data_IF_329281178833
#
_entry.id   IF_329281178833
#
_cell.length_a   1.000
_cell.length_b   1.000
_cell.length_c   1.000
_cell.angle_alpha   90.00
_cell.angle_beta   90.00
_cell.angle_gamma   90.00
#
_symmetry.space_group_name_H-M   'P 1'
#
loop_
_entity.id
_entity.type
_entity.pdbx_description
1 polymer ?
#
# COMPACT_ATOMS: atom_id res chain seq x y z
N UNK A 1 40.82 -17.38 45.48
CA UNK A 1 40.62 -17.49 44.13
C UNK A 1 39.19 -18.49 43.99
N UNK A 2 38.34 -19.32 44.22
CA UNK A 2 37.03 -19.69 44.38
C UNK A 2 36.01 -18.17 44.11
N UNK A 3 36.50 -17.34 45.56
CA UNK A 3 35.57 -16.10 45.67
C UNK A 3 35.74 -15.28 44.80
N UNK A 4 36.94 -14.80 44.05
CA UNK A 4 37.25 -14.15 43.32
C UNK A 4 36.33 -14.19 42.38
N UNK A 5 36.32 -15.44 40.90
CA UNK A 5 35.38 -16.33 40.28
C UNK A 5 33.77 -15.75 40.39
N UNK A 6 33.54 -16.09 41.54
CA UNK A 6 31.92 -15.91 41.76
C UNK A 6 31.67 -14.25 41.16
N UNK A 7 32.44 -13.72 42.07
CA UNK A 7 32.24 -12.06 42.05
C UNK A 7 32.72 -11.43 40.37
N UNK A 8 33.11 -12.11 39.66
CA UNK A 8 33.52 -12.02 38.21
C UNK A 8 32.41 -12.32 37.42
N UNK A 9 31.44 -13.56 37.43
CA UNK A 9 30.47 -14.23 37.18
C UNK A 9 28.70 -13.46 37.56
N UNK A 10 28.94 -12.59 38.97
CA UNK A 10 28.05 -11.57 39.36
C UNK A 10 27.77 -10.12 38.89
N UNK A 11 28.91 -10.07 38.52
CA UNK A 11 29.15 -8.62 37.19
C UNK A 11 29.23 -8.56 36.36
N UNK A 12 29.68 -10.02 35.47
CA UNK A 12 29.09 -10.39 34.06
C UNK A 12 27.62 -10.19 33.68
N UNK A 13 26.40 -10.96 34.65
CA UNK A 13 25.06 -10.89 34.38
C UNK A 13 24.40 -9.51 34.65
N UNK A 14 25.11 -8.61 34.66
CA UNK A 14 24.31 -7.14 35.00
C UNK A 14 24.73 -6.27 33.75
N UNK A 15 25.27 -6.55 32.83
CA UNK A 15 25.85 -5.65 31.43
C UNK A 15 24.39 -6.07 30.70
N UNK A 16 23.50 -5.65 31.22
CA UNK A 16 22.13 -5.59 29.99
C UNK A 16 22.72 -4.45 28.89
N UNK A 17 23.45 -4.71 27.84
CA UNK A 17 23.40 -3.99 26.84
C UNK A 17 22.15 -3.60 26.68
N UNK A 18 21.48 -2.19 27.20
CA UNK A 18 19.97 -1.74 26.81
C UNK A 18 20.55 -0.96 25.18
N UNK A 19 20.32 -1.77 23.74
CA UNK A 19 20.37 -0.75 22.55
C UNK A 19 19.17 0.30 22.99
N UNK A 20 19.88 1.39 23.10
CA UNK A 20 19.26 2.47 22.95
C UNK A 20 18.55 2.60 21.73
N UNK A 21 17.01 2.22 21.76
CA UNK A 21 16.04 2.61 20.91
C UNK A 21 15.95 3.97 20.42
N UNK A 22 16.35 4.62 19.75
CA UNK A 22 16.01 6.13 19.28
C UNK A 22 14.75 6.54 18.62
N UNK A 23 14.07 6.97 18.87
CA UNK A 23 12.53 7.09 17.63
C UNK A 23 13.18 9.23 17.00
N UNK A 24 13.22 8.63 15.83
CA UNK A 24 13.53 9.84 14.43
C UNK A 24 12.49 9.78 13.82
N UNK A 25 11.48 11.62 13.57
CA UNK A 25 10.91 11.85 12.81
C UNK A 25 11.69 12.71 12.01
N UNK A 26 10.95 12.55 10.65
CA UNK A 26 11.47 13.19 9.37
C UNK A 26 10.58 13.84 8.72
N UNK A 27 10.60 15.12 8.22
CA UNK A 27 10.03 15.77 7.22
C UNK A 27 10.12 15.81 5.43
N UNK A 28 9.71 14.97 4.87
CA UNK A 28 10.28 14.84 3.41
C UNK A 28 9.25 16.06 2.04
N UNK A 29 10.63 17.10 1.54
CA UNK A 29 9.89 17.97 0.92
C UNK A 29 10.51 18.33 -0.36
N UNK A 30 9.55 18.90 -1.12
CA UNK A 30 10.03 18.98 -2.69
C UNK A 30 11.28 20.49 -2.04
N UNK A 31 12.57 20.39 -2.71
CA UNK A 31 13.45 21.52 -2.82
C UNK A 31 12.92 22.61 -3.13
N UNK A 32 12.20 22.90 -4.76
CA UNK A 32 12.03 24.14 -5.18
C UNK A 32 10.31 24.41 -4.30
N UNK A 33 9.56 23.79 -4.21
CA UNK A 33 8.09 24.41 -3.68
C UNK A 33 7.86 23.94 -2.17
N UNK A 34 8.99 23.65 -1.79
CA UNK A 34 8.77 23.04 0.21
C UNK A 34 7.38 22.63 0.08
N UNK A 35 6.84 22.04 -1.10
CA UNK A 35 5.76 20.97 -0.68
C UNK A 35 5.59 20.01 -0.04
N UNK A 36 5.30 19.18 0.86
CA UNK A 36 5.60 17.82 1.50
C UNK A 36 5.80 17.24 0.17
N UNK A 37 6.21 15.89 0.58
CA UNK A 37 6.35 14.74 -0.37
C UNK A 37 5.74 13.84 -0.01
N UNK A 38 4.04 13.34 -0.17
CA UNK A 38 3.50 12.20 0.45
C UNK A 38 4.44 10.67 -0.17
N UNK A 39 3.86 9.74 -0.01
CA UNK A 39 4.38 8.54 -0.20
C UNK A 39 5.74 8.26 -0.74
N UNK A 40 6.86 9.08 -0.41
CA UNK A 40 8.13 9.51 -0.03
C UNK A 40 8.35 8.14 0.46
N UNK A 41 9.36 6.58 -0.27
CA UNK A 41 10.21 5.69 0.40
C UNK A 41 11.40 5.77 1.43
N UNK A 42 10.96 5.15 2.38
CA UNK A 42 12.50 5.55 3.10
C UNK A 42 12.42 4.31 3.78
N UNK A 43 13.55 4.11 3.91
CA UNK A 43 14.39 2.60 3.61
C UNK A 43 15.89 2.99 4.77
N UNK A 44 15.27 1.91 6.35
CA UNK A 44 16.24 2.31 7.11
C UNK A 44 17.36 0.62 6.53
N UNK A 45 18.33 1.51 6.27
CA UNK A 45 19.45 0.79 4.91
C UNK A 45 20.01 -0.90 5.74
N UNK A 46 20.23 -0.83 7.30
CA UNK A 46 20.57 -1.82 7.67
C UNK A 46 19.52 -2.55 8.39
N UNK A 47 18.77 -2.70 8.20
CA UNK A 47 17.20 -3.34 8.75
C UNK A 47 16.44 -3.84 7.37
N UNK A 48 16.30 -2.89 6.27
CA UNK A 48 15.81 -2.79 5.41
C UNK A 48 14.17 -2.93 5.58
N UNK A 49 14.28 -2.26 6.95
CA UNK A 49 12.48 -1.87 7.12
C UNK A 49 12.36 -0.80 5.51
N UNK A 50 10.91 -0.60 5.82
CA UNK A 50 10.61 0.62 4.30
C UNK A 50 9.27 0.90 4.99
N UNK A 51 9.38 1.99 4.61
CA UNK A 51 8.03 3.47 5.53
C UNK A 51 8.06 3.80 4.27
N UNK A 52 6.94 4.90 4.77
CA UNK A 52 6.05 5.63 3.64
C UNK A 52 6.17 7.14 4.66
N UNK A 53 6.16 8.34 4.14
CA UNK A 53 5.73 9.35 4.39
C UNK A 53 3.93 9.60 4.26
N UNK A 54 3.02 10.19 5.36
CA UNK A 54 1.92 10.85 5.15
C UNK A 54 1.58 11.60 3.97
N UNK A 55 0.44 12.30 3.87
CA UNK A 55 0.20 13.59 3.56
C UNK A 55 0.81 14.67 3.00
N UNK A 56 1.15 14.71 4.73
CA UNK A 56 2.09 15.65 5.41
C UNK A 56 3.87 15.68 5.28
N UNK A 57 3.63 14.63 4.41
CA UNK A 57 5.54 14.27 4.15
C UNK A 57 6.25 13.61 5.61
N UNK A 58 5.56 13.26 6.36
CA UNK A 58 6.17 13.26 8.01
C UNK A 58 6.31 11.05 7.80
N UNK A 59 7.70 11.08 8.02
CA UNK A 59 7.43 9.60 8.48
C UNK A 59 8.33 9.60 10.24
N UNK A 60 7.80 8.57 10.70
CA UNK A 60 8.32 8.27 11.86
C UNK A 60 9.04 6.72 11.96
N UNK A 61 10.75 6.62 12.27
CA UNK A 61 10.63 5.42 12.82
C UNK A 61 12.17 5.14 13.62
N UNK A 62 12.46 3.85 13.75
CA UNK A 62 13.52 3.75 15.43
C UNK A 62 14.96 3.15 14.74
N UNK A 63 15.37 3.73 14.72
CA UNK A 63 17.01 3.28 14.49
C UNK A 63 17.77 2.07 15.95
N UNK A 64 18.35 1.32 15.24
CA UNK A 64 18.99 0.31 16.59
C UNK A 64 20.43 0.90 15.95
N UNK A 65 21.49 1.37 16.66
CA UNK A 65 22.65 1.87 16.64
C UNK A 65 22.31 2.58 15.13
N UNK A 66 23.56 3.03 14.63
CA UNK A 66 23.99 3.77 13.23
C UNK A 66 23.30 2.95 12.67
N UNK A 67 22.30 3.42 11.46
CA UNK A 67 21.76 3.13 9.97
C UNK A 67 21.49 4.07 9.56
N UNK A 68 22.30 4.55 8.61
CA UNK A 68 21.87 5.12 7.20
C UNK A 68 20.14 4.90 6.94
N UNK A 69 19.91 6.01 6.44
CA UNK A 69 18.36 6.28 5.74
C UNK A 69 18.38 6.58 4.35
N UNK A 70 17.96 5.78 3.31
CA UNK A 70 17.83 6.09 1.71
C UNK A 70 16.06 6.68 1.90
N UNK A 71 16.31 8.00 1.22
CA UNK A 71 14.57 8.71 0.91
C UNK A 71 14.70 8.57 -0.82
N UNK A 72 13.53 7.95 -1.04
CA UNK A 72 13.40 7.81 -2.70
C UNK A 72 11.93 8.01 -3.11
N UNK A 73 11.55 8.50 -4.38
CA UNK A 73 10.22 8.68 -4.64
C UNK A 73 10.39 8.97 -6.37
N UNK A 74 9.17 8.19 -7.07
CA UNK A 74 9.46 7.52 -8.60
C UNK A 74 10.48 9.28 -9.11
N UNK A 75 9.51 10.58 -8.73
CA UNK A 75 9.54 11.59 -9.79
C UNK A 75 10.95 12.20 -9.02
N UNK A 76 12.02 11.79 -8.26
CA UNK A 76 12.56 13.12 -7.27
C UNK A 76 14.07 11.52 -7.15
N UNK A 77 15.05 12.61 -7.38
CA UNK A 77 16.97 11.85 -7.13
C UNK A 77 16.66 11.10 -5.66
N UNK A 78 17.58 10.39 -5.53
CA UNK A 78 17.40 9.28 -4.07
C UNK A 78 18.30 10.19 -3.59
N UNK A 79 17.81 10.11 -2.28
CA UNK A 79 19.08 10.76 -1.19
C UNK A 79 19.28 9.53 -0.30
N UNK A 80 20.85 9.81 0.32
CA UNK A 80 21.03 8.73 1.67
C UNK A 80 21.59 9.64 2.61
N UNK A 81 20.77 9.64 3.80
CA UNK A 81 21.33 10.88 5.05
C UNK A 81 21.58 9.83 5.64
N UNK A 82 23.29 10.03 6.51
CA UNK A 82 23.41 9.04 7.35
C UNK A 82 23.01 9.62 8.98
N UNK A 83 23.21 8.50 9.39
CA UNK A 83 22.30 8.69 10.92
C UNK A 83 23.08 9.57 11.61
N UNK A 84 23.99 10.14 11.54
CA UNK A 84 24.75 11.18 12.05
C UNK A 84 24.36 12.37 12.06
N UNK A 85 23.77 12.71 10.60
CA UNK A 85 22.95 14.00 10.17
C UNK A 85 21.76 14.10 10.80
N UNK A 86 20.89 13.19 11.34
CA UNK A 86 19.44 12.40 12.09
C UNK A 86 19.57 13.83 13.55
N UNK A 87 19.23 14.71 13.68
CA UNK A 87 18.54 15.07 14.79
C UNK A 87 17.73 15.07 15.47
N UNK A 88 17.36 14.50 16.64
CA UNK A 88 16.26 14.17 17.99
C UNK A 88 15.10 15.33 16.90
N UNK A 89 13.87 14.74 17.01
CA UNK A 89 12.86 15.23 16.52
C UNK A 89 12.87 16.41 15.33
N UNK A 90 11.74 16.14 14.40
CA UNK A 90 11.41 16.76 13.01
C UNK A 90 12.64 17.10 12.04
N UNK A 91 13.63 16.30 11.55
CA UNK A 91 15.01 16.94 10.24
C UNK A 91 13.88 16.61 9.00
N UNK A 92 14.22 18.27 8.10
CA UNK A 92 13.60 17.88 6.87
C UNK A 92 14.77 17.63 6.12
N UNK A 93 13.89 16.60 5.40
CA UNK A 93 14.49 16.40 4.35
C UNK A 93 14.10 16.89 2.76
N UNK A 94 15.22 17.35 1.96
CA UNK A 94 14.66 17.96 0.98
C UNK A 94 15.24 17.08 -0.54
N UNK A 95 14.27 16.54 -1.02
CA UNK A 95 14.22 16.16 -2.50
C UNK A 95 14.24 17.14 -4.12
N UNK A 96 14.93 16.70 -4.61
CA UNK A 96 15.44 17.39 -5.89
C UNK A 96 14.67 16.49 -7.33
N UNK A 97 13.84 16.99 -7.62
CA UNK A 97 12.77 16.60 -8.56
C UNK A 97 14.11 16.45 -9.91
N UNK A 98 13.36 14.92 -10.58
CA UNK A 98 14.01 14.85 -11.41
C UNK A 98 13.95 15.12 -13.17
N UNK A 99 13.19 16.78 -12.75
CA UNK A 99 12.12 17.27 -13.94
C UNK A 99 12.46 17.54 -14.98
N UNK A 100 12.03 16.73 -16.05
CA UNK A 100 12.49 17.20 -17.45
C UNK A 100 11.41 18.09 -18.18
N UNK A 101 11.69 19.22 -18.88
CA UNK A 101 10.77 19.83 -19.29
C UNK A 101 9.98 19.52 -20.36
N UNK A 102 10.00 18.38 -20.92
CA UNK A 102 9.33 18.36 -22.90
C UNK A 102 8.33 16.99 -22.28
N UNK A 103 7.31 16.99 -22.63
CA UNK A 103 5.90 16.27 -23.08
C UNK A 103 6.17 15.59 -23.92
N UNK A 104 6.78 14.03 -23.92
CA UNK A 104 6.92 13.48 -25.33
C UNK A 104 5.93 12.53 -25.51
N UNK A 105 5.60 12.33 -26.96
CA UNK A 105 4.24 11.73 -27.42
C UNK A 105 5.10 10.57 -27.64
N UNK A 106 5.28 9.40 -27.04
CA UNK A 106 5.80 8.11 -27.88
C UNK A 106 5.09 7.55 -29.09
N UNK A 107 5.63 7.76 -30.19
CA UNK A 107 5.48 6.69 -31.59
C UNK A 107 6.13 5.80 -31.10
N UNK A 108 5.24 4.46 -31.26
CA UNK A 108 5.10 3.00 -31.36
C UNK A 108 4.62 2.90 -32.62
N UNK A 109 5.10 2.20 -32.90
CA UNK A 109 4.51 0.86 -34.29
C UNK A 109 3.99 0.12 -33.62
N UNK A 110 4.47 -0.40 -32.33
CA UNK A 110 3.47 -1.32 -31.89
C UNK A 110 2.03 -1.12 -31.08
N UNK A 111 1.28 -1.80 -31.28
CA UNK A 111 -0.21 -1.36 -30.56
C UNK A 111 -0.08 -1.39 -29.54
N UNK A 112 -0.88 -0.69 -28.73
CA UNK A 112 -0.11 0.27 -27.43
C UNK A 112 -0.92 -1.41 -26.57
N UNK A 113 -1.95 -1.95 -26.79
CA UNK A 113 -2.84 -3.00 -26.36
C UNK A 113 -1.89 -4.55 -26.15
N UNK A 114 -1.15 -4.41 -27.39
CA UNK A 114 0.21 -5.66 -26.86
C UNK A 114 1.58 -5.52 -26.33
N UNK A 115 1.46 -3.74 -25.91
CA UNK A 115 2.45 -3.29 -25.37
C UNK A 115 2.41 -3.67 -23.67
N UNK A 116 1.17 -3.46 -23.38
CA UNK A 116 0.22 -3.64 -22.36
C UNK A 116 0.56 -5.72 -21.48
N UNK A 117 0.37 -5.76 -22.95
CA UNK A 117 0.25 -7.68 -22.41
C UNK A 117 1.95 -7.79 -22.03
N UNK A 118 2.76 -7.34 -22.78
CA UNK A 118 4.01 -7.53 -22.81
C UNK A 118 4.68 -7.19 -21.22
N UNK A 119 3.99 -6.42 -21.11
CA UNK A 119 4.66 -5.49 -19.60
C UNK A 119 3.97 -6.02 -18.57
N UNK A 120 2.49 -6.91 -18.58
CA UNK A 120 1.73 -7.79 -17.64
C UNK A 120 2.65 -8.61 -17.56
N UNK A 121 2.33 -9.28 -18.82
CA UNK A 121 2.91 -10.46 -18.42
C UNK A 121 4.47 -10.78 -17.69
N UNK A 122 5.41 -9.70 -17.80
CA UNK A 122 7.20 -9.84 -17.90
C UNK A 122 6.95 -9.29 -16.06
N UNK A 123 5.70 -8.24 -15.99
CA UNK A 123 5.93 -8.41 -14.18
C UNK A 123 5.12 -9.30 -13.29
N UNK A 124 4.28 -10.13 -14.11
CA UNK A 124 3.93 -11.33 -13.22
C UNK A 124 4.90 -12.13 -13.15
N UNK A 125 5.69 -12.64 -14.34
CA UNK A 125 6.67 -13.75 -14.42
C UNK A 125 7.48 -13.30 -13.07
N UNK A 126 8.05 -11.94 -12.87
CA UNK A 126 9.41 -11.26 -12.06
C UNK A 126 8.69 -11.25 -10.72
N UNK A 127 7.20 -10.89 -10.56
CA UNK A 127 7.07 -11.19 -9.21
C UNK A 127 6.40 -12.57 -8.37
N UNK A 128 6.64 -13.82 -9.84
CA UNK A 128 6.25 -14.93 -9.00
C UNK A 128 7.20 -16.06 -8.53
N UNK A 129 8.11 -15.18 -7.54
CA UNK A 129 8.97 -15.95 -7.28
C UNK A 129 7.97 -16.24 -5.59
N UNK A 130 8.85 -17.35 -4.67
CA UNK A 130 8.20 -17.91 -3.42
C UNK A 130 9.24 -16.51 -2.51
N UNK A 131 8.13 -16.09 -1.99
CA UNK A 131 9.13 -14.85 -1.36
C UNK A 131 7.84 -14.61 -0.05
N UNK A 132 8.12 -13.45 0.96
CA UNK A 132 7.20 -13.01 1.99
C UNK A 132 7.33 -11.50 1.69
N UNK A 133 6.25 -10.81 2.48
CA UNK A 133 6.03 -9.52 2.77
C UNK A 133 5.60 -9.28 4.06
N UNK A 134 6.07 -8.73 4.90
CA UNK A 134 5.86 -7.87 5.94
C UNK A 134 5.07 -6.66 5.50
N UNK A 135 3.65 -6.97 6.13
CA UNK A 135 3.10 -5.22 5.90
C UNK A 135 1.98 -4.66 6.44
N UNK A 136 2.12 -3.85 6.52
CA UNK A 136 1.20 -2.94 7.48
C UNK A 136 -0.12 -3.15 6.99
N UNK A 137 -1.42 -3.05 7.76
CA UNK A 137 -2.39 -2.78 6.95
C UNK A 137 -3.20 -2.01 7.74
N UNK A 138 -4.16 -1.20 7.08
CA UNK A 138 -4.72 -0.29 7.83
C UNK A 138 -6.39 0.09 6.72
N UNK A 139 -7.59 -0.12 7.60
CA UNK A 139 -8.96 -0.12 6.77
C UNK A 139 -9.55 1.00 7.92
N UNK A 140 -10.75 1.83 6.73
CA UNK A 140 -11.41 2.94 7.30
C UNK A 140 -12.58 2.18 7.27
N UNK A 141 -13.44 2.19 8.07
CA UNK A 141 -15.36 2.40 7.41
C UNK A 141 -16.01 2.89 7.97
N UNK A 142 -16.80 3.80 6.59
CA UNK A 142 -17.43 4.87 7.03
C UNK A 142 -18.81 4.10 6.78
N UNK A 143 -19.87 4.58 8.12
CA UNK A 143 -21.77 4.31 7.34
C UNK A 143 -21.70 5.76 7.36
N UNK A 144 -22.85 5.98 6.41
CA UNK A 144 -23.52 6.99 6.18
C UNK A 144 -23.03 8.55 6.76
N UNK A 145 -21.85 8.15 5.81
CA UNK A 145 -21.20 9.20 6.03
C UNK A 145 -20.25 9.62 7.17
N UNK A 146 -20.09 8.72 7.84
CA UNK A 146 -19.52 8.76 9.75
C UNK A 146 -18.72 7.35 9.78
N UNK A 147 -17.09 8.05 10.40
CA UNK A 147 -16.34 6.87 10.99
C UNK A 147 -17.05 5.87 11.35
N UNK A 148 -17.26 4.37 11.22
CA UNK A 148 -18.19 3.40 12.43
C UNK A 148 -17.30 2.72 12.71
N UNK A 149 -16.00 2.41 12.03
CA UNK A 149 -15.14 1.25 12.38
C UNK A 149 -13.98 1.47 11.87
N UNK A 150 -12.97 0.87 12.44
CA UNK A 150 -11.36 0.86 12.45
C UNK A 150 -10.63 -0.14 12.40
N UNK A 151 -9.89 -0.61 11.49
CA UNK A 151 -8.68 -1.76 11.87
C UNK A 151 -7.62 -1.25 11.64
N UNK A 152 -6.34 -1.58 11.82
CA UNK A 152 -5.02 -1.83 11.54
C UNK A 152 -3.85 -3.10 12.14
N UNK A 153 -2.79 -3.50 11.13
CA UNK A 153 -2.30 -4.49 12.13
C UNK A 153 -0.54 -4.64 10.92
N UNK A 154 0.05 -5.24 11.75
CA UNK A 154 1.05 -6.16 11.14
C UNK A 154 1.04 -7.48 10.64
N UNK A 155 1.06 -7.48 9.92
CA UNK A 155 0.19 -8.95 8.98
C UNK A 155 1.82 -9.33 7.63
N UNK A 156 1.84 -10.60 7.84
CA UNK A 156 2.42 -11.60 6.74
C UNK A 156 2.17 -11.96 6.03
N UNK A 157 1.99 -11.86 4.68
CA UNK A 157 1.93 -12.49 3.15
C UNK A 157 3.50 -13.63 3.10
N UNK A 158 2.68 -14.97 3.25
CA UNK A 158 3.73 -16.13 2.19
C UNK A 158 3.26 -16.23 0.80
N UNK A 159 4.18 -15.82 0.18
CA UNK A 159 3.70 -16.53 -1.45
C UNK A 159 4.44 -17.78 -1.66
N UNK A 160 3.53 -18.52 -2.46
CA UNK A 160 3.94 -19.70 -3.20
C UNK A 160 4.37 -18.97 -4.70
N UNK A 161 4.94 -20.31 -5.41
CA UNK A 161 5.05 -19.93 -6.73
C UNK A 161 4.32 -19.42 -7.58
N UNK A 162 2.15 -19.12 -7.02
CA UNK A 162 1.64 -19.31 -8.14
C UNK A 162 0.90 -18.34 -7.75
N UNK A 163 2.09 -17.50 -6.81
CA UNK A 163 1.24 -16.25 -6.06
C UNK A 163 0.10 -16.19 -5.13
N UNK A 164 -0.58 -16.98 -4.85
CA UNK A 164 -1.36 -17.52 -3.45
C UNK A 164 -0.67 -16.99 -2.34
N UNK A 165 -1.01 -16.07 -1.93
CA UNK A 165 -0.88 -15.39 -0.72
C UNK A 165 -1.38 -16.82 0.86
N UNK A 166 -0.17 -17.25 1.84
CA UNK A 166 -1.06 -17.89 3.27
C UNK A 166 -0.72 -15.96 3.98
N UNK A 167 -1.91 -15.83 4.72
CA UNK A 167 -1.80 -14.61 5.37
C UNK A 167 -1.52 -14.80 7.06
N UNK A 168 -0.35 -14.67 7.83
CA UNK A 168 -0.51 -14.77 9.40
C UNK A 168 -0.67 -13.06 9.85
N UNK A 169 -1.08 -13.07 10.87
CA UNK A 169 -1.43 -11.67 11.76
C UNK A 169 -0.66 -11.79 12.62
N UNK A 170 0.05 -10.85 13.36
CA UNK A 170 1.41 -11.08 14.15
C UNK A 170 0.67 -10.08 15.02
N UNK A 171 -0.25 -8.75 14.82
CA UNK A 171 -0.36 -7.51 15.75
C UNK A 171 -1.48 -7.41 15.12
N UNK A 172 -2.57 -7.25 15.69
CA UNK A 172 -3.95 -5.75 15.23
C UNK A 172 -4.92 -5.46 16.46
N UNK A 173 -5.02 -4.30 16.03
CA UNK A 173 -6.16 -3.56 16.64
C UNK A 173 -7.45 -3.18 15.32
N UNK A 174 -8.45 -3.05 17.07
CA UNK A 174 -10.00 -2.98 15.85
C UNK A 174 -10.51 -2.29 17.12
N UNK A 175 -11.39 -1.26 16.21
CA UNK A 175 -12.11 -0.07 17.11
C UNK A 175 -13.15 0.25 16.71
N UNK A 176 -14.31 0.88 17.05
CA UNK A 176 -15.76 1.06 16.79
C UNK A 176 -16.76 0.04 17.05
N UNK A 177 -18.18 0.48 16.53
CA UNK A 177 -18.89 -0.48 16.27
C UNK A 177 -19.75 -0.94 14.85
N UNK A 178 -19.99 -1.95 14.66
CA UNK A 178 -20.39 -2.96 13.44
C UNK A 178 -22.08 -3.18 13.94
N UNK A 179 -22.74 -2.58 12.71
CA UNK A 179 -24.55 -2.28 13.19
C UNK A 179 -24.82 -3.81 12.44
N UNK A 180 -25.60 -4.44 12.85
CA UNK A 180 -25.82 -5.99 13.23
C UNK A 180 -26.69 -6.41 11.77
N UNK A 181 -27.37 -5.20 11.03
CA UNK A 181 -27.98 -5.60 9.70
C UNK A 181 -27.18 -5.26 8.59
N UNK A 182 -25.62 -5.10 8.76
CA UNK A 182 -25.01 -5.26 7.79
C UNK A 182 -24.29 -6.53 7.91
N UNK A 183 -24.28 -6.97 7.20
CA UNK A 183 -23.68 -8.76 6.86
C UNK A 183 -22.25 -8.61 6.79
N UNK A 184 -21.55 -10.03 7.46
CA UNK A 184 -19.80 -9.57 7.30
C UNK A 184 -19.08 -9.62 6.38
N UNK A 185 -20.00 -9.98 4.93
CA UNK A 185 -19.25 -9.81 3.65
C UNK A 185 -19.62 -8.88 3.29
N UNK A 186 -20.20 -8.00 3.75
CA UNK A 186 -20.00 -6.48 3.41
C UNK A 186 -19.13 -5.60 3.93
N UNK A 187 -18.55 -6.48 4.73
CA UNK A 187 -17.30 -5.38 6.08
C UNK A 187 -15.93 -5.91 5.52
N UNK A 188 -14.87 -4.49 5.05
CA UNK A 188 -13.93 -4.61 4.88
C UNK A 188 -13.32 -5.71 3.34
N UNK A 189 -12.10 -5.41 3.33
CA UNK A 189 -11.59 -6.14 1.58
C UNK A 189 -10.84 -7.76 2.30
N UNK A 190 -11.22 -8.87 1.71
CA UNK A 190 -10.76 -9.95 1.80
C UNK A 190 -9.05 -9.91 1.41
N UNK A 191 -8.19 -9.43 2.12
CA UNK A 191 -7.03 -9.52 2.88
C UNK A 191 -6.14 -9.98 1.50
N UNK A 192 -6.59 -11.70 1.62
CA UNK A 192 -5.89 -12.23 0.49
C UNK A 192 -6.05 -12.26 -1.04
N UNK A 193 -7.41 -12.04 -1.09
CA UNK A 193 -8.08 -12.06 -2.46
C UNK A 193 -7.37 -10.55 -2.94
N UNK A 194 -7.14 -9.35 -2.14
CA UNK A 194 -6.48 -8.01 -2.59
C UNK A 194 -4.77 -8.53 -2.83
N UNK A 195 -4.18 -8.77 -1.87
CA UNK A 195 -3.10 -9.63 -2.18
C UNK A 195 -2.87 -10.18 -3.30
N UNK A 196 -3.40 -11.22 -3.74
CA UNK A 196 -3.29 -12.00 -4.82
C UNK A 196 -3.84 -10.68 -5.99
N UNK A 197 -4.43 -10.13 -6.14
CA UNK A 197 -5.27 -9.30 -7.21
C UNK A 197 -3.93 -8.38 -7.42
N UNK A 198 -2.96 -7.84 -6.77
CA UNK A 198 -1.86 -7.04 -6.71
C UNK A 198 -0.99 -7.95 -7.60
N UNK A 199 -0.45 -9.28 -7.21
CA UNK A 199 0.45 -10.04 -7.46
C UNK A 199 0.06 -10.57 -8.38
N UNK A 200 -0.88 -10.82 -8.96
CA UNK A 200 -1.26 -11.97 -10.61
C UNK A 200 -1.69 -10.50 -11.65
N UNK A 201 -1.83 -9.19 -10.95
CA UNK A 201 -2.13 -8.55 -11.95
C UNK A 201 -3.56 -8.22 -12.32
N UNK A 202 -4.86 -8.76 -11.84
CA UNK A 202 -5.96 -8.74 -11.82
C UNK A 202 -6.96 -7.67 -12.47
N UNK A 203 -6.55 -6.58 -12.47
CA UNK A 203 -7.26 -5.28 -12.16
C UNK A 203 -6.54 -5.08 -14.11
N UNK A 204 -6.11 -5.69 -14.39
CA UNK A 204 -5.61 -5.79 -15.64
C UNK A 204 -6.82 -6.70 -16.69
N UNK A 205 -6.91 -7.36 -16.09
CA UNK A 205 -8.14 -8.55 -17.11
C UNK A 205 -9.17 -7.56 -18.10
N UNK A 206 -9.36 -7.01 -17.86
CA UNK A 206 -10.14 -6.35 -18.88
C UNK A 206 -9.76 -6.10 -20.32
N UNK A 207 -8.02 -5.45 -19.81
CA UNK A 207 -7.90 -4.91 -21.16
C UNK A 207 -7.19 -5.99 -21.52
N UNK A 208 -6.63 -7.08 -21.07
CA UNK A 208 -5.89 -8.12 -21.81
C UNK A 208 -6.58 -8.72 -22.75
N UNK A 209 -8.21 -8.52 -22.62
CA UNK A 209 -9.05 -9.04 -23.73
C UNK A 209 -9.22 -8.50 -25.10
N UNK A 210 -8.89 -9.18 -25.75
CA UNK A 210 -9.14 -9.08 -27.93
C UNK A 210 -10.19 -7.69 -27.81
N UNK A 211 -11.24 -8.14 -26.96
CA UNK A 211 -12.61 -6.80 -27.36
C UNK A 211 -11.91 -5.44 -26.54
N UNK A 212 -11.51 -5.40 -25.70
CA UNK A 212 -10.81 -3.78 -24.86
C UNK A 212 -10.52 -2.91 -25.93
N UNK A 213 -10.18 -3.27 -26.92
CA UNK A 213 -10.03 -1.99 -28.32
C UNK A 213 -11.35 -1.58 -28.53
N UNK A 214 -12.42 -2.62 -28.45
CA UNK A 214 -13.86 -1.93 -28.95
C UNK A 214 -14.13 -1.12 -27.93
N UNK A 215 -13.60 -1.12 -26.53
CA UNK A 215 -14.30 -0.75 -25.58
C UNK A 215 -13.59 0.42 -24.52
N UNK A 216 -12.00 0.58 -25.01
CA UNK A 216 -10.86 1.35 -24.73
C UNK A 216 -10.17 2.36 -25.60
N UNK A 217 -10.62 3.30 -25.23
CA UNK A 217 -9.22 4.34 -26.10
C UNK A 217 -7.81 4.24 -25.26
N UNK A 218 -6.34 3.75 -25.55
CA UNK A 218 -5.12 3.72 -25.26
C UNK A 218 -3.95 4.78 -25.77
N UNK A 219 -3.49 5.62 -24.74
CA UNK A 219 -2.37 6.67 -25.39
C UNK A 219 -1.08 6.55 -24.37
N UNK A 220 -0.02 6.45 -25.10
CA UNK A 220 1.13 6.19 -24.21
C UNK A 220 2.26 7.83 -24.30
N UNK A 221 2.59 8.07 -23.37
CA UNK A 221 3.08 9.55 -23.06
C UNK A 221 4.44 9.00 -22.65
N UNK A 222 5.79 9.86 -22.65
CA UNK A 222 6.76 10.10 -21.25
C UNK A 222 6.26 10.46 -20.22
N UNK A 223 7.04 10.18 -18.92
CA UNK A 223 6.65 10.47 -17.92
C UNK A 223 7.10 12.16 -17.44
N UNK A 224 5.99 12.70 -17.73
CA UNK A 224 6.71 14.22 -17.35
C UNK A 224 7.71 14.84 -16.26
N UNK A 225 7.71 13.89 -15.36
CA UNK A 225 8.81 14.25 -14.08
C UNK A 225 10.22 13.36 -14.43
N UNK A 226 10.13 12.42 -14.57
CA UNK A 226 10.87 11.26 -15.05
C UNK A 226 11.44 10.40 -16.34
N UNK A 227 11.75 10.82 -17.25
CA UNK A 227 12.87 9.98 -18.85
C UNK A 227 12.76 8.52 -18.43
N UNK A 228 12.74 7.85 -17.55
CA UNK A 228 13.16 6.70 -17.42
C UNK A 228 11.75 5.65 -17.67
N UNK A 229 10.66 6.32 -17.00
CA UNK A 229 9.52 5.82 -17.60
C UNK A 229 8.24 6.08 -18.42
N UNK A 230 7.36 5.70 -18.99
CA UNK A 230 6.47 5.71 -19.81
C UNK A 230 5.06 5.59 -19.24
N UNK A 231 4.03 6.51 -19.47
CA UNK A 231 2.71 6.97 -18.62
C UNK A 231 1.87 5.89 -19.98
N UNK A 232 0.87 4.96 -19.62
CA UNK A 232 0.20 4.17 -20.56
C UNK A 232 -1.43 4.77 -19.74
N UNK A 233 -1.89 5.69 -20.53
CA UNK A 233 -3.29 6.12 -19.82
C UNK A 233 -4.78 5.52 -20.57
N UNK A 234 -5.34 4.93 -20.47
CA UNK A 234 -6.53 4.21 -20.87
C UNK A 234 -8.29 4.13 -20.03
N UNK A 235 -8.84 5.00 -21.11
CA UNK A 235 -10.19 5.34 -20.99
C UNK A 235 -11.28 5.16 -21.90
N UNK A 236 -12.62 4.58 -21.06
CA UNK A 236 -13.55 4.05 -22.04
C UNK A 236 -13.89 4.99 -23.05
N UNK A 237 -14.79 3.98 -24.27
CA UNK A 237 -14.89 5.03 -25.38
C UNK A 237 -16.67 5.39 -25.11
N UNK A 238 -17.06 6.66 -25.57
CA UNK A 238 -17.89 7.31 -25.36
C UNK A 238 -19.37 6.16 -25.38
N UNK A 239 -19.33 5.31 -26.43
CA UNK A 239 -19.76 4.18 -27.08
C UNK A 239 -19.11 3.00 -26.51
N UNK A 240 -18.54 2.62 -25.53
CA UNK A 240 -18.50 1.73 -24.51
C UNK A 240 -19.92 0.74 -23.98
N UNK A 241 -19.91 -0.07 -23.98
CA UNK A 241 -21.07 -1.22 -23.42
C UNK A 241 -20.75 -1.61 -21.63
N UNK A 242 -19.75 -2.07 -21.83
CA UNK A 242 -19.33 -2.48 -20.69
C UNK A 242 -18.30 -1.98 -19.89
N UNK A 243 -17.48 -1.68 -20.40
CA UNK A 243 -16.30 -0.27 -19.67
C UNK A 243 -16.67 0.87 -19.06
N UNK A 244 -16.42 1.08 -17.80
CA UNK A 244 -16.32 2.30 -17.10
C UNK A 244 -14.89 2.55 -16.24
N UNK A 245 -14.23 1.84 -16.17
CA UNK A 245 -12.61 2.22 -15.58
C UNK A 245 -12.00 2.48 -16.31
N UNK A 246 -11.00 3.54 -15.80
CA UNK A 246 -10.26 4.76 -16.01
C UNK A 246 -8.70 3.66 -15.64
N UNK A 247 -7.53 3.89 -16.45
CA UNK A 247 -6.61 3.40 -16.03
C UNK A 247 -5.34 4.49 -16.45
N UNK A 248 -4.16 4.30 -15.86
CA UNK A 248 -3.15 4.86 -15.50
C UNK A 248 -1.87 4.30 -15.24
N UNK A 249 -1.23 3.58 -16.11
CA UNK A 249 -0.11 2.71 -15.90
C UNK A 249 1.47 3.33 -15.97
N UNK A 250 2.06 3.58 -15.10
CA UNK A 250 3.49 3.94 -15.15
C UNK A 250 4.53 2.63 -15.67
N UNK A 251 5.37 2.59 -16.36
CA UNK A 251 6.19 1.81 -16.77
C UNK A 251 7.50 1.66 -16.95
N UNK A 252 8.90 0.97 -16.88
CA UNK A 252 9.66 0.93 -17.30
C UNK A 252 9.93 0.45 -18.66
N UNK A 253 9.99 1.15 -19.49
CA UNK A 253 10.13 0.45 -21.26
C UNK A 253 11.42 -0.54 -21.52
N UNK A 254 12.39 -0.14 -20.81
CA UNK A 254 13.92 -1.35 -20.68
C UNK A 254 13.39 -2.35 -20.31
N UNK A 255 13.36 -1.57 -19.07
CA UNK A 255 13.05 -3.60 -17.94
C UNK A 255 11.59 -4.26 -18.21
N UNK A 256 10.40 -3.69 -19.08
CA UNK A 256 9.44 -3.86 -19.36
C UNK A 256 8.59 -4.05 -17.96
N UNK A 257 8.67 -3.84 -17.04
CA UNK A 257 8.03 -4.13 -15.15
C UNK A 257 6.98 -2.45 -14.88
N UNK A 258 5.87 -2.71 -14.54
CA UNK A 258 4.91 -2.01 -13.97
C UNK A 258 5.50 -1.25 -12.74
N UNK A 259 5.36 -0.75 -12.76
CA UNK A 259 6.11 0.44 -11.52
C UNK A 259 4.95 0.95 -10.67
N UNK A 260 3.82 1.75 -10.96
CA UNK A 260 2.56 2.18 -10.18
C UNK A 260 1.51 1.66 -11.21
N UNK A 261 0.02 1.86 -10.94
CA UNK A 261 -0.85 1.60 -11.82
C UNK A 261 -2.16 2.19 -10.50
N UNK A 262 -3.00 3.06 -11.44
CA UNK A 262 -4.26 3.97 -10.72
C UNK A 262 -5.44 2.96 -11.81
N UNK A 263 -6.48 2.29 -10.90
CA UNK A 263 -7.74 2.47 -11.24
C UNK A 263 -8.83 3.07 -10.74
N UNK A 264 -9.43 4.31 -11.33
CA UNK A 264 -10.58 4.19 -11.02
C UNK A 264 -11.65 4.94 -11.84
N UNK A 265 -12.67 5.14 -11.47
CA UNK A 265 -13.86 5.60 -12.11
C UNK A 265 -14.56 7.20 -11.83
N UNK A 266 -14.68 7.94 -12.75
CA UNK A 266 -15.26 8.81 -12.61
C UNK A 266 -16.55 8.83 -12.74
N UNK A 267 -16.88 10.21 -12.56
CA UNK A 267 -18.64 10.70 -12.03
C UNK A 267 -19.11 10.30 -13.66
N UNK A 268 -18.98 10.85 -14.35
CA UNK A 268 -19.34 10.28 -15.93
C UNK A 268 -19.72 9.34 -16.29
N UNK A 269 -18.14 8.40 -15.59
CA UNK A 269 -18.83 6.90 -16.32
C UNK A 269 -18.82 6.09 -15.16
N UNK A 270 -19.68 6.78 -13.44
CA UNK A 270 -20.19 5.98 -13.11
C UNK A 270 -22.02 6.39 -13.36
N UNK A 271 -22.24 7.44 -13.97
CA UNK A 271 -23.59 8.30 -14.55
C UNK A 271 -24.36 7.02 -15.60
N UNK A 272 -23.59 6.18 -16.55
CA UNK A 272 -23.46 5.04 -17.34
C UNK A 272 -24.16 3.64 -16.25
N UNK A 273 -24.02 3.74 -14.98
CA UNK A 273 -24.70 2.88 -14.57
C UNK A 273 -25.80 2.58 -14.06
N UNK A 274 -26.81 1.67 -14.97
CA UNK A 274 -28.07 2.33 -14.27
C UNK A 274 -28.27 1.77 -12.53
N UNK A 275 -28.82 2.64 -11.62
CA UNK A 275 -28.81 1.96 -10.32
C UNK A 275 -30.11 1.18 -9.77
N UNK A 276 -29.61 -0.14 -9.39
CA UNK A 276 -30.41 -0.80 -8.86
C UNK A 276 -31.14 -1.14 -7.48
N UNK A 277 -32.64 -1.25 -7.48
CA UNK A 277 -33.30 -1.41 -6.36
C UNK A 277 -33.61 -2.37 -5.82
N UNK A 278 -33.24 -3.26 -6.02
CA UNK A 278 -32.95 -4.68 -5.58
C UNK A 278 -32.44 -4.76 -4.38
N UNK A 279 -33.37 -5.47 -3.36
CA UNK A 279 -32.58 -5.48 -1.84
C UNK A 279 -31.10 -6.50 -1.48
N UNK A 280 -30.22 -6.12 -0.85
CA UNK A 280 -29.24 -6.15 -0.86
C UNK A 280 -28.26 -5.99 -2.12
N UNK A 281 -28.12 -5.68 -3.36
CA UNK A 281 -27.79 -5.11 -4.13
C UNK A 281 -26.93 -3.48 -3.56
N UNK A 282 -25.48 -3.77 -3.96
CA UNK A 282 -24.26 -2.50 -4.21
C UNK A 282 -24.73 -1.84 -4.98
N UNK A 283 -25.07 -0.24 -5.37
CA UNK A 283 -24.91 0.47 -6.11
C UNK A 283 -23.41 1.27 -6.27
N UNK A 284 -22.20 1.16 -7.18
CA UNK A 284 -21.21 1.76 -6.65
C UNK A 284 -21.50 3.12 -7.02
N UNK A 285 -20.84 4.15 -5.98
CA UNK A 285 -20.27 4.91 -6.27
C UNK A 285 -19.22 5.65 -5.86
N UNK A 286 -18.47 4.95 -5.64
CA UNK A 286 -16.38 5.18 -5.96
C UNK A 286 -16.12 4.08 -5.74
N UNK A 287 -14.78 4.22 -6.91
CA UNK A 287 -13.94 2.78 -6.92
C UNK A 287 -12.52 3.99 -7.35
N UNK A 288 -11.83 3.29 -6.35
CA UNK A 288 -10.35 3.95 -6.75
C UNK A 288 -9.07 2.54 -6.16
N UNK A 289 -8.32 2.39 -6.88
CA UNK A 289 -7.02 1.56 -6.31
C UNK A 289 -5.89 2.44 -6.94
N UNK A 290 -5.12 2.55 -6.25
CA UNK A 290 -3.36 2.81 -6.68
C UNK A 290 -2.39 1.75 -5.70
N UNK A 291 -1.70 0.99 -7.15
CA UNK A 291 -0.81 0.28 -6.39
C UNK A 291 0.81 0.49 -6.91
N UNK A 292 1.76 0.21 -5.96
CA UNK A 292 3.00 0.70 -6.39
C UNK A 292 3.66 -0.68 -5.73
N UNK A 293 5.18 -0.67 -6.94
CA UNK A 293 5.99 -1.74 -7.18
C UNK A 293 6.73 -1.41 -6.77
N UNK A 294 8.29 -2.09 -6.07
CA UNK A 294 9.37 -1.75 -5.79
C UNK A 294 10.46 -2.84 -6.62
N UNK A 295 11.59 -2.00 -7.67
CA UNK A 295 12.51 -2.92 -7.99
C UNK A 295 13.69 -2.65 -7.62
N UNK A 296 14.49 -3.50 -6.69
CA UNK A 296 15.38 -3.34 -5.86
C UNK A 296 16.84 -4.46 -5.90
N UNK A 297 17.33 -3.99 -7.08
CA UNK A 297 18.21 -5.22 -7.50
C UNK A 297 17.84 -6.52 -8.12
N UNK A 298 17.55 -7.08 -7.92
CA UNK A 298 16.82 -8.28 -8.69
C UNK A 298 15.39 -8.79 -8.16
N UNK A 299 14.90 -8.27 -6.78
CA UNK A 299 13.67 -8.49 -5.96
C UNK A 299 12.37 -7.43 -7.13
N UNK A 300 11.07 -8.04 -6.92
CA UNK A 300 10.49 -7.14 -7.77
C UNK A 300 8.97 -7.46 -7.09
N UNK A 301 8.62 -6.46 -6.08
CA UNK A 301 7.56 -6.65 -4.88
C UNK A 301 6.48 -5.80 -5.03
N UNK A 302 5.42 -6.01 -4.19
CA UNK A 302 4.20 -4.81 -3.89
C UNK A 302 4.87 -3.71 -2.85
N UNK A 303 5.30 -2.82 -3.03
CA UNK A 303 5.57 -2.19 -2.28
C UNK A 303 4.44 -1.05 -0.82
N UNK A 304 3.44 -1.08 -2.09
CA UNK A 304 2.25 -0.56 -1.35
C UNK A 304 0.92 -0.13 -2.10
N UNK A 305 -0.44 -0.17 -1.57
CA UNK A 305 -1.34 0.15 -2.28
C UNK A 305 -2.46 1.09 -1.25
N UNK A 306 -3.12 1.55 -2.13
CA UNK A 306 -5.08 2.50 -1.53
C UNK A 306 -5.59 2.93 -2.69
N UNK A 307 -6.25 1.40 -1.79
CA UNK A 307 -7.87 1.24 -2.41
C UNK A 307 -9.37 1.99 -1.42
N UNK A 308 -10.00 2.78 -2.50
CA UNK A 308 -11.36 2.87 -1.62
C UNK A 308 -12.10 2.50 -2.71
N UNK A 309 -13.43 2.02 -1.77
CA UNK A 309 -14.56 1.73 -2.74
C UNK A 309 -15.98 2.29 -1.40
N UNK A 310 -16.85 2.94 -2.40
CA UNK A 310 -17.98 3.11 -1.84
C UNK A 310 -18.92 2.90 -2.86
N UNK A 311 -20.26 2.55 -1.74
CA UNK A 311 -21.31 2.16 -2.86
C UNK A 311 -22.65 2.43 -1.91
N UNK A 312 -23.77 2.54 -2.15
CA UNK A 312 -25.18 2.22 -1.47
C UNK A 312 -25.69 1.35 -1.61
N UNK A 313 -25.69 0.88 -0.17
CA UNK A 313 -26.62 -0.83 0.14
C UNK A 313 -28.15 -0.51 0.18
N UNK A 314 -28.80 -1.45 -1.03
CA UNK A 314 -30.26 -1.00 -0.38
C UNK A 314 -30.54 -2.55 0.03
N UNK A 315 -31.29 -1.50 1.41
CA UNK A 315 -32.09 -2.38 2.30
C UNK A 315 -33.52 -2.40 1.99
N UNK A 316 -34.16 -3.23 2.91
CA UNK A 316 -35.79 -3.37 2.80
C UNK A 316 -36.42 -1.86 3.05
N UNK A 317 -35.98 -1.32 3.68
CA UNK A 317 -36.56 0.00 3.99
C UNK A 317 -35.62 1.25 4.14
N UNK A 318 -34.04 1.11 3.59
CA UNK A 318 -33.35 2.23 3.83
C UNK A 318 -32.12 1.97 3.03
N UNK A 319 -31.36 2.56 2.80
CA UNK A 319 -30.90 2.84 1.90
C UNK A 319 -29.24 3.24 3.31
N UNK A 320 -28.10 1.80 2.44
CA UNK A 320 -26.86 2.57 4.16
C UNK A 320 -25.81 2.92 3.06
N UNK A 321 -25.33 4.24 3.05
CA UNK A 321 -24.01 4.30 2.32
C UNK A 321 -22.91 3.85 2.79
N UNK A 322 -22.28 3.18 2.02
CA UNK A 322 -20.62 2.39 2.80
C UNK A 322 -19.58 2.91 2.39
N UNK A 323 -18.52 3.23 2.92
CA UNK A 323 -17.13 3.60 2.31
C UNK A 323 -16.57 2.76 2.99
N UNK A 324 -15.29 2.03 1.93
CA UNK A 324 -14.31 1.75 2.88
C UNK A 324 -12.73 2.19 2.18
N UNK A 325 -11.64 2.35 3.21
CA UNK A 325 -10.94 2.86 2.51
C UNK A 325 -9.28 1.63 2.96
N UNK A 326 -8.82 1.23 2.25
CA UNK A 326 -7.95 0.06 2.63
C UNK A 326 -6.52 0.65 2.05
N UNK A 327 -5.22 0.70 2.94
CA UNK A 327 -4.28 0.95 2.34
C UNK A 327 -3.34 -0.11 3.07
N UNK A 328 -2.56 -0.57 2.58
CA UNK A 328 -1.10 -1.21 2.77
C UNK A 328 0.11 -0.82 2.29
N UNK A 329 0.92 -1.20 3.12
CA UNK A 329 2.55 -0.92 3.27
C UNK A 329 2.85 -2.21 3.70
N UNK A 330 4.06 -2.60 2.34
CA UNK A 330 5.08 -3.25 2.59
C UNK A 330 6.38 -2.69 3.46
N UNK A 331 6.37 -3.26 4.64
CA UNK A 331 7.77 -3.00 5.71
C UNK A 331 9.21 -3.62 5.33
N UNK A 332 9.26 -5.24 5.03
CA UNK A 332 9.71 -5.89 4.66
C UNK A 332 9.19 -6.71 3.77
N UNK A 333 10.41 -7.32 2.39
CA UNK A 333 10.88 -8.19 1.34
C UNK A 333 11.45 -9.35 2.16
N UNK A 334 11.35 -10.85 1.77
CA UNK A 334 12.18 -11.57 1.49
C UNK A 334 11.94 -12.98 1.03
N UNK A 335 12.85 -13.16 0.04
CA UNK A 335 12.68 -14.59 -0.18
C UNK A 335 12.64 -15.55 0.28
N UNK A 336 12.96 -15.62 1.33
CA UNK A 336 13.31 -16.79 2.71
C UNK A 336 11.41 -16.77 3.03
N UNK A 337 10.78 -17.77 2.58
CA UNK A 337 9.18 -18.32 3.71
C UNK A 337 9.97 -19.00 5.38
N UNK A 338 9.07 -18.48 6.57
CA UNK A 338 8.79 -19.20 7.86
C UNK A 338 8.02 -20.29 7.90
N UNK A 339 8.63 -21.37 8.81
CA UNK A 339 7.77 -22.42 8.51
C UNK A 339 6.64 -22.20 9.94
N UNK A 340 5.12 -22.40 9.60
CA UNK A 340 4.33 -21.92 10.42
C UNK A 340 2.94 -23.47 10.26
N UNK A 341 2.36 -23.36 11.62
CA UNK A 341 1.33 -24.77 11.46
C UNK A 341 0.19 -23.91 10.84
N UNK A 342 -0.92 -24.97 10.52
CA UNK A 342 -2.45 -24.37 9.90
C UNK A 342 -3.00 -23.64 11.08
N UNK A 343 -2.89 -23.58 12.26
CA UNK A 343 -3.31 -23.44 13.30
C UNK A 343 -3.15 -21.77 13.58
N UNK A 344 -2.03 -21.45 12.78
CA UNK A 344 -1.21 -20.13 13.11
C UNK A 344 -1.90 -19.17 11.55
N UNK A 345 -2.87 -19.83 10.01
CA UNK A 345 -3.12 -19.27 9.33
C UNK A 345 -4.61 -18.55 9.39
N UNK A 346 -4.54 -17.29 8.92
CA UNK A 346 -5.65 -16.56 8.82
C UNK A 346 -6.50 -16.81 8.28
N UNK A 347 -7.88 -17.33 8.48
CA UNK A 347 -8.96 -17.69 7.44
C UNK A 347 -10.33 -16.84 7.50
N UNK A 348 -10.15 -15.22 7.98
CA UNK A 348 -11.09 -14.84 7.66
C UNK A 348 -10.34 -13.67 6.99
N UNK A 349 -11.38 -12.83 6.55
CA UNK A 349 -10.89 -12.03 4.94
C UNK A 349 -10.76 -10.72 5.21
N UNK A 350 -11.19 -10.33 6.66
CA UNK A 350 -10.66 -8.68 7.09
C UNK A 350 -9.92 -9.19 8.96
N UNK A 351 -9.64 -7.97 9.07
CA UNK A 351 -9.40 -7.84 10.77
C UNK A 351 -10.50 -7.02 11.52
N UNK A 352 -11.46 -7.53 10.87
CA UNK A 352 -12.76 -6.41 11.44
C UNK A 352 -13.22 -7.40 12.55
N UNK A 353 -13.17 -8.64 12.75
CA UNK A 353 -13.77 -9.27 13.95
C UNK A 353 -12.57 -9.49 14.81
N UNK A 354 -11.12 -9.80 14.50
CA UNK A 354 -9.92 -10.05 14.97
C UNK A 354 -9.87 -9.52 16.37
N UNK A 355 -9.87 -10.30 17.08
CA UNK A 355 -9.88 -9.91 19.38
C UNK A 355 -8.58 -9.30 19.10
N UNK A 356 -8.59 -7.96 19.54
CA UNK A 356 -6.88 -7.32 19.46
C UNK A 356 -5.88 -8.14 19.82
N UNK A 357 -4.93 -7.62 19.30
CA UNK A 357 -3.50 -8.44 19.91
C UNK A 357 -2.45 -7.73 19.56
N UNK A 358 -2.08 -6.46 20.92
CA UNK A 358 -0.91 -5.90 20.77
C UNK A 358 -0.07 -6.13 21.71
N UNK A 359 1.12 -6.39 20.79
CA UNK A 359 2.28 -6.37 22.06
C UNK A 359 3.41 -5.06 21.61
N UNK A 360 3.22 -4.34 20.95
CA UNK A 360 3.99 -2.89 20.58
C UNK A 360 3.47 -1.79 19.99
N UNK A 361 3.90 -0.58 20.12
CA UNK A 361 2.94 0.37 19.49
C UNK A 361 3.02 0.60 17.96
N UNK A 362 2.92 -0.55 17.55
CA UNK A 362 3.30 -0.94 15.95
C UNK A 362 3.27 0.37 14.94
N UNK A 363 1.80 0.72 14.97
CA UNK A 363 0.84 1.50 14.31
C UNK A 363 1.93 3.44 14.11
N UNK A 364 2.91 3.49 14.99
CA UNK A 364 4.16 4.83 15.59
C UNK A 364 5.10 4.01 14.31
N UNK A 365 5.60 2.78 14.17
CA UNK A 365 7.09 2.66 13.46
C UNK A 365 6.71 1.41 12.46
N UNK A 366 5.43 1.36 11.65
CA UNK A 366 4.65 0.41 11.02
C UNK A 366 4.85 0.62 9.45
N UNK A 367 5.38 1.98 8.91
CA UNK A 367 5.38 1.98 7.69
C UNK A 367 5.02 3.09 6.99
N UNK A 368 3.50 3.74 8.16
CA UNK A 368 2.68 4.25 7.64
C UNK A 368 2.14 5.41 8.51
N UNK A 369 3.02 6.58 8.72
CA UNK A 369 2.62 7.17 9.91
C UNK A 369 1.05 8.05 10.27
N UNK A 370 0.12 7.92 11.17
CA UNK A 370 -0.67 8.53 11.16
C UNK A 370 -0.89 9.84 10.44
N UNK A 371 -1.79 10.96 10.35
CA UNK A 371 -2.15 12.03 10.46
C UNK A 371 -3.02 12.46 11.33
N UNK A 372 -2.80 13.59 11.87
CA UNK A 372 -4.04 13.79 12.89
C UNK A 372 -5.39 14.05 12.59
N UNK A 373 -5.57 14.21 11.98
CA UNK A 373 -6.80 13.84 11.39
C UNK A 373 -7.16 12.11 11.55
N UNK A 374 -6.69 11.31 10.95
CA UNK A 374 -6.96 10.28 11.21
C UNK A 374 -6.78 9.57 12.84
N UNK A 375 -5.57 10.25 13.51
CA UNK A 375 -5.17 9.54 15.10
C UNK A 375 -6.53 10.45 15.83
N UNK A 376 -7.60 11.44 15.54
CA UNK A 376 -8.28 11.82 15.99
C UNK A 376 -9.69 10.95 15.83
N UNK A 377 -9.96 10.78 14.40
CA UNK A 377 -10.81 9.60 14.50
C UNK A 377 -11.10 8.28 14.82
N UNK A 378 -9.46 7.91 15.04
CA UNK A 378 -9.12 6.68 16.01
C UNK A 378 -9.62 6.48 16.93
N UNK A 379 -9.05 7.56 17.53
CA UNK A 379 -9.45 7.75 19.06
C UNK A 379 -10.77 7.97 19.39
N UNK A 380 -11.87 8.53 18.87
CA UNK A 380 -13.13 8.64 18.78
C UNK A 380 -13.83 7.12 18.81
N UNK A 381 -13.05 6.10 18.08
CA UNK A 381 -13.76 4.74 18.05
C UNK A 381 -13.12 3.96 18.44
N UNK A 382 -11.95 4.66 19.59
CA UNK A 382 -11.42 3.64 20.76
C UNK A 382 -12.23 3.43 22.10
N UNK A 383 -13.05 4.21 21.82
CA UNK A 383 -14.39 4.98 23.21
C UNK A 383 -15.67 4.08 22.79
N UNK A 384 -15.86 3.75 21.74
CA UNK A 384 -16.58 2.85 21.81
C UNK A 384 -17.12 1.23 21.89
N UNK A 385 -15.63 0.65 22.14
CA UNK A 385 -16.23 -0.01 22.96
C UNK A 385 -16.49 -0.77 24.62
#
# INVERSE_FOLDING_TARGET
>A
MKKLLLLFVVLLNNVSVFAQSEEYSILVKDIETLQPVENATVVVLKTKQVLLTNEDGKVTFVLSGGSNVQVSEMNYENLTIRWTSLKENEFTVYLKNKKENLDEVVVSKENPQKILQKIVSNSKDKISISHRLKVYVREFFMLDNQYSYYNDGLVNFQFNKNNTPTLLVEQNRSYGLLESDISSDLRGYNLNDIMENYSSFKYFDPLLDSKAKKEYDFTIKGHAKNKDYYVMSIYPLDKAKEAIDNFEIIYDPEKKLIVEFTVDITPQNLDKIEEKTTVNVKNLTRSFVKVNYRFDGEDYYLLNSNEEIAYNLILKETVKKIQVRNSFTTTNFNRQNFTYSESDVFKEKSLFNKKNKILTNYWDISGFTATDEEKAIIASLEFKL
#
